data_IF_057560973119
#
_entry.id   IF_057560973119
#
_cell.length_a   1.000
_cell.length_b   1.000
_cell.length_c   1.000
_cell.angle_alpha   90.00
_cell.angle_beta   90.00
_cell.angle_gamma   90.00
#
_symmetry.space_group_name_H-M   'P 1'
#
loop_
_entity.id
_entity.type
_entity.pdbx_description
1 polymer ?
#
# COMPACT_ATOMS: atom_id res chain seq x y z
N UNK A 1 6.21 -12.41 -13.03
CA UNK A 1 5.37 -11.95 -12.35
C UNK A 1 4.92 -10.76 -11.87
N UNK A 2 3.61 -10.03 -12.15
CA UNK A 2 2.82 -8.34 -12.28
C UNK A 2 3.21 -8.33 -13.87
N UNK A 3 2.96 -7.19 -13.66
CA UNK A 3 2.75 -6.02 -15.73
C UNK A 3 4.18 -6.04 -15.92
N UNK A 4 4.40 -5.58 -17.27
CA UNK A 4 5.11 -5.31 -17.79
C UNK A 4 6.40 -4.57 -17.66
N UNK A 5 7.95 -4.80 -17.26
CA UNK A 5 8.57 -3.67 -16.95
C UNK A 5 8.40 -2.20 -17.59
N UNK A 6 8.45 -2.16 -18.89
CA UNK A 6 7.98 -1.47 -19.83
C UNK A 6 6.72 -0.52 -19.48
N UNK A 7 5.71 -0.87 -19.04
CA UNK A 7 4.49 -0.37 -18.58
C UNK A 7 4.88 0.24 -16.98
N UNK A 8 5.57 -0.43 -16.52
CA UNK A 8 5.86 0.86 -14.89
C UNK A 8 7.15 1.25 -14.89
N UNK A 9 8.24 1.32 -15.54
CA UNK A 9 9.02 2.50 -16.42
C UNK A 9 8.06 3.39 -17.16
N UNK A 10 6.89 3.67 -17.14
CA UNK A 10 5.96 4.77 -17.75
C UNK A 10 5.10 5.25 -16.88
N UNK A 11 4.64 4.32 -15.99
CA UNK A 11 4.03 4.75 -14.70
C UNK A 11 4.39 4.98 -13.27
N UNK A 12 5.46 4.57 -12.75
CA UNK A 12 6.35 4.31 -11.34
C UNK A 12 7.68 5.37 -11.61
N UNK A 13 7.48 6.13 -10.88
CA UNK A 13 9.23 6.76 -10.57
C UNK A 13 10.49 5.61 -10.62
N UNK A 14 11.00 6.30 -11.38
CA UNK A 14 12.23 5.35 -11.62
C UNK A 14 12.94 4.96 -10.11
N UNK A 15 13.05 3.54 -10.30
CA UNK A 15 14.06 2.90 -8.89
C UNK A 15 13.31 2.87 -8.28
N UNK A 16 11.73 2.72 -8.25
CA UNK A 16 10.85 2.68 -7.40
C UNK A 16 10.00 1.47 -6.63
N UNK A 17 11.20 0.40 -7.80
CA UNK A 17 10.47 -1.00 -7.36
C UNK A 17 11.53 -1.92 -7.72
N UNK A 18 10.79 -2.90 -7.60
CA UNK A 18 12.03 -4.02 -7.94
C UNK A 18 10.97 -5.41 -8.62
N UNK A 19 12.04 -5.78 -9.54
CA UNK A 19 11.42 -6.27 -10.64
C UNK A 19 11.69 -7.84 -10.86
N UNK A 20 11.08 -8.89 -10.90
CA UNK A 20 11.34 -10.35 -10.52
C UNK A 20 11.46 -10.51 -11.33
N UNK A 21 11.61 -9.97 -12.61
CA UNK A 21 12.46 -10.71 -13.76
C UNK A 21 13.63 -10.07 -13.75
N UNK A 22 14.11 -8.95 -12.90
CA UNK A 22 15.39 -8.91 -13.20
C UNK A 22 16.19 -9.65 -12.87
N UNK A 23 16.22 -10.25 -11.91
CA UNK A 23 16.72 -11.47 -11.52
C UNK A 23 16.54 -12.78 -11.77
N UNK A 24 18.03 -13.75 -12.14
CA UNK A 24 17.61 -14.67 -12.97
C UNK A 24 16.90 -16.23 -11.92
N UNK A 25 17.15 -15.68 -10.88
CA UNK A 25 16.62 -16.84 -9.73
C UNK A 25 15.35 -16.33 -8.77
N UNK A 26 14.64 -17.01 -7.93
CA UNK A 26 14.12 -16.26 -6.51
C UNK A 26 14.98 -15.79 -5.83
N UNK A 27 15.95 -16.80 -5.39
CA UNK A 27 17.14 -16.60 -4.19
C UNK A 27 17.93 -15.36 -4.61
N UNK A 28 18.40 -15.10 -5.35
CA UNK A 28 18.90 -13.79 -6.43
C UNK A 28 18.35 -12.78 -5.66
N UNK A 29 17.19 -12.35 -5.77
CA UNK A 29 15.90 -11.61 -5.39
C UNK A 29 16.21 -11.88 -3.87
N UNK A 30 15.86 -12.89 -2.96
CA UNK A 30 15.64 -12.56 -1.70
C UNK A 30 16.72 -12.47 -0.92
N UNK A 31 17.85 -12.67 -1.70
CA UNK A 31 19.42 -12.11 -1.05
C UNK A 31 19.52 -11.30 -1.59
N UNK A 32 19.37 -10.43 -2.04
CA UNK A 32 19.01 -8.99 -2.38
C UNK A 32 18.16 -7.71 -1.61
N UNK A 33 17.18 -8.27 -0.93
CA UNK A 33 16.37 -7.58 -0.18
C UNK A 33 16.99 -7.76 0.99
N UNK A 34 17.41 -9.32 1.62
CA UNK A 34 17.86 -9.59 2.80
C UNK A 34 19.54 -8.58 2.91
N UNK A 35 19.89 -7.94 1.67
CA UNK A 35 21.18 -7.18 2.06
C UNK A 35 20.59 -5.63 2.50
N UNK A 36 19.35 -5.59 1.39
CA UNK A 36 19.06 -4.13 1.76
C UNK A 36 18.37 -3.99 3.38
N UNK A 37 17.66 -4.92 3.80
CA UNK A 37 17.41 -5.26 4.96
C UNK A 37 18.16 -4.59 6.15
N UNK A 38 19.25 -5.22 5.94
CA UNK A 38 20.66 -5.51 6.71
C UNK A 38 21.62 -4.36 6.42
N UNK A 39 21.33 -3.36 5.32
CA UNK A 39 22.40 -2.31 4.96
C UNK A 39 21.42 -1.00 5.11
N UNK A 40 21.83 -0.34 6.29
CA UNK A 40 20.89 0.93 6.78
C UNK A 40 21.06 2.06 5.32
N UNK A 41 22.08 2.08 5.33
CA UNK A 41 22.73 3.12 4.34
C UNK A 41 22.36 3.10 2.86
N UNK A 42 22.32 1.48 2.52
CA UNK A 42 21.63 1.24 1.02
C UNK A 42 20.28 1.10 0.84
N UNK A 43 19.45 0.70 2.10
CA UNK A 43 17.99 1.38 2.14
C UNK A 43 17.78 2.43 2.26
N UNK A 44 18.40 3.40 2.82
CA UNK A 44 18.19 4.97 2.41
C UNK A 44 18.43 5.13 0.97
N UNK A 45 19.09 5.00 0.69
CA UNK A 45 19.53 5.04 -0.90
C UNK A 45 18.32 4.69 -1.87
N UNK A 46 18.14 3.59 -1.54
CA UNK A 46 17.21 2.98 -2.15
C UNK A 46 15.60 3.51 -1.98
N UNK A 47 15.17 4.24 -1.07
CA UNK A 47 14.26 5.04 -1.16
C UNK A 47 14.36 6.56 -1.08
N UNK A 48 15.73 7.06 -1.94
CA UNK A 48 15.91 8.76 -2.40
C UNK A 48 15.06 9.03 -3.10
N UNK A 49 14.64 8.14 -4.10
CA UNK A 49 13.29 8.55 -5.16
C UNK A 49 12.01 9.16 -4.43
N UNK A 50 11.89 8.90 -3.01
CA UNK A 50 10.40 9.32 -2.48
C UNK A 50 10.82 11.12 -2.57
N UNK A 51 11.80 11.78 -2.57
CA UNK A 51 12.28 13.03 -2.20
C UNK A 51 11.63 14.07 -3.15
N UNK A 52 11.89 13.25 -4.39
CA UNK A 52 11.25 13.72 -5.87
C UNK A 52 10.34 13.37 -6.50
N UNK A 53 9.41 12.65 -5.92
CA UNK A 53 7.76 12.20 -6.54
C UNK A 53 6.94 12.21 -4.72
N UNK A 54 5.71 12.94 -5.25
CA UNK A 54 4.60 12.42 -3.79
C UNK A 54 3.61 11.60 -4.18
N UNK A 55 3.09 10.67 -3.34
CA UNK A 55 1.97 10.41 -3.57
C UNK A 55 0.36 11.16 -3.48
N UNK A 56 0.11 11.55 -4.42
CA UNK A 56 -0.80 12.39 -4.82
C UNK A 56 -2.05 11.91 -4.20
N UNK A 57 -2.47 10.20 -4.74
CA UNK A 57 -3.38 9.36 -4.53
C UNK A 57 -2.74 7.78 -3.95
N UNK A 58 -3.11 7.70 -2.91
CA UNK A 58 -2.42 6.38 -2.49
C UNK A 58 -3.34 5.06 -2.95
N UNK A 59 -4.62 5.87 -2.93
CA UNK A 59 -5.64 5.02 -2.89
C UNK A 59 -6.57 5.98 -4.24
N UNK A 60 -6.37 5.75 -5.18
CA UNK A 60 -7.79 6.63 -6.34
C UNK A 60 -9.08 6.18 -5.89
N UNK A 61 -9.52 4.68 -5.85
CA UNK A 61 -10.18 3.86 -5.25
C UNK A 61 -10.81 4.35 -3.93
N UNK A 62 -10.28 4.64 -3.15
CA UNK A 62 -11.00 5.14 -1.89
C UNK A 62 -11.38 6.59 -1.52
N UNK A 63 -10.99 7.31 -2.34
CA UNK A 63 -11.17 9.22 -2.54
C UNK A 63 -10.54 9.64 -0.84
N UNK A 64 -9.89 8.97 -0.72
CA UNK A 64 -8.92 9.40 1.09
C UNK A 64 -8.28 10.31 1.13
N UNK A 65 -7.86 11.50 1.27
CA UNK A 65 -6.67 12.68 0.97
C UNK A 65 -5.66 12.07 2.03
N UNK A 66 -5.99 11.43 3.37
CA UNK A 66 -5.30 11.00 3.89
C UNK A 66 -4.34 9.20 4.31
N UNK A 67 -3.05 9.33 4.07
CA UNK A 67 -2.34 7.97 3.91
C UNK A 67 -2.92 7.12 4.76
N UNK A 68 -3.01 5.95 4.42
CA UNK A 68 -3.64 4.88 4.99
C UNK A 68 -2.60 4.57 6.38
N UNK A 69 -1.10 4.59 5.97
CA UNK A 69 -0.08 4.87 6.71
C UNK A 69 -0.24 6.20 7.84
N UNK A 70 -0.76 6.83 7.53
CA UNK A 70 -1.30 8.21 8.33
C UNK A 70 -2.44 7.67 9.16
N UNK A 71 -3.20 6.81 8.61
CA UNK A 71 -4.56 6.84 9.68
C UNK A 71 -4.49 5.42 10.36
N UNK A 72 -3.18 4.72 10.08
CA UNK A 72 -2.61 3.43 10.97
C UNK A 72 -1.74 4.52 12.29
N UNK A 73 -0.69 5.12 11.71
CA UNK A 73 -0.01 6.09 12.71
C UNK A 73 -1.40 7.03 13.82
N UNK A 74 -2.12 7.55 13.18
CA UNK A 74 -3.25 7.72 13.98
C UNK A 74 -4.41 6.92 14.54
N UNK A 75 -4.53 5.43 14.46
CA UNK A 75 -5.31 5.02 15.13
C UNK A 75 -4.22 4.06 16.13
N UNK A 76 -3.41 4.56 15.59
CA UNK A 76 -1.93 3.65 17.08
C UNK A 76 -1.82 4.90 18.19
N UNK A 77 -2.09 5.94 17.72
CA UNK A 77 -1.01 6.57 18.33
C UNK A 77 -2.62 7.86 19.52
N UNK A 78 -3.71 8.03 18.19
CA UNK A 78 -4.43 8.62 19.48
C UNK A 78 -5.86 7.64 19.68
N UNK A 79 -5.75 6.36 19.01
CA UNK A 79 -7.09 5.54 19.65
C UNK A 79 -6.57 5.61 20.91
N UNK A 80 -7.50 4.59 22.15
CA UNK A 80 -7.32 3.90 22.94
C UNK A 80 -6.29 2.91 23.50
N UNK A 81 -5.71 2.31 23.51
CA UNK A 81 -4.34 1.50 24.14
C UNK A 81 -5.01 0.06 25.14
N UNK A 82 -6.40 0.78 25.07
CA UNK A 82 -6.73 -0.74 26.33
C UNK A 82 -7.06 -1.89 25.07
N UNK A 83 -7.00 -2.90 25.61
CA UNK A 83 -6.82 -4.41 24.83
C UNK A 83 -8.54 -4.38 24.34
N UNK A 84 -9.09 -4.24 23.14
CA UNK A 84 -10.53 -4.68 23.11
C UNK A 84 -10.13 -6.68 22.34
N UNK A 85 -10.85 -6.64 23.57
CA UNK A 85 -11.75 -8.17 23.14
C UNK A 85 -13.27 -8.82 22.42
N UNK A 86 -13.34 -8.86 21.58
CA UNK A 86 -14.88 -9.08 21.01
C UNK A 86 -15.21 -10.63 21.08
N UNK A 87 -16.30 -11.13 22.18
CA UNK A 87 -15.76 -12.61 22.21
C UNK A 87 -17.31 -13.01 21.43
N UNK A 88 -17.93 -12.59 20.24
CA UNK A 88 -18.75 -12.73 19.36
C UNK A 88 -18.01 -11.90 18.06
N UNK A 89 -17.55 -12.17 17.35
CA UNK A 89 -17.15 -11.98 15.90
C UNK A 89 -18.18 -11.53 15.38
N UNK A 90 -19.48 -12.79 14.46
CA UNK A 90 -20.43 -12.20 13.68
C UNK A 90 -21.11 -10.98 14.60
N UNK A 91 -21.36 -10.83 15.77
CA UNK A 91 -21.78 -9.89 16.12
C UNK A 91 -21.57 -8.40 15.81
N UNK A 92 -19.86 -8.35 16.72
CA UNK A 92 -19.42 -7.33 15.97
C UNK A 92 -19.08 -7.18 14.43
N UNK A 93 -18.28 -7.73 13.40
CA UNK A 93 -18.35 -7.65 12.31
C UNK A 93 -19.18 -8.61 11.59
N UNK A 94 -20.66 -8.47 10.96
CA UNK A 94 -21.95 -8.67 10.34
C UNK A 94 -21.89 -8.06 8.65
N UNK A 95 -22.54 -9.02 7.69
CA UNK A 95 -22.69 -8.35 6.61
C UNK A 95 -23.86 -7.02 7.38
N UNK A 96 -24.94 -7.16 7.90
CA UNK A 96 -25.61 -6.23 7.71
C UNK A 96 -25.19 -4.94 8.28
N UNK A 97 -24.05 -5.16 9.32
CA UNK A 97 -23.30 -3.45 9.72
C UNK A 97 -22.39 -2.96 8.84
N UNK A 98 -22.18 -3.52 7.21
CA UNK A 98 -21.59 -2.89 6.74
C UNK A 98 -22.28 -1.81 6.05
N UNK A 99 -21.78 -0.61 6.42
CA UNK A 99 -21.87 0.82 5.91
C UNK A 99 -22.91 0.80 3.96
N UNK A 100 -23.90 0.80 3.95
CA UNK A 100 -24.49 1.03 2.25
C UNK A 100 -23.66 2.23 1.35
N UNK A 101 -22.53 2.01 1.15
CA UNK A 101 -21.86 3.09 0.84
C UNK A 101 -21.38 2.70 -0.71
N UNK A 102 -21.50 1.45 -0.79
CA UNK A 102 -20.87 0.33 -1.92
C UNK A 102 -21.88 0.73 -3.25
N UNK A 103 -23.18 0.78 -2.95
CA UNK A 103 -24.34 0.70 -4.25
C UNK A 103 -24.09 1.93 -4.58
N UNK A 104 -23.53 3.33 -4.45
CA UNK A 104 -23.83 4.85 -5.13
C UNK A 104 -22.40 4.70 -5.85
N UNK A 105 -21.36 4.29 -5.66
CA UNK A 105 -20.10 4.54 -6.51
C UNK A 105 -19.99 3.85 -7.88
N UNK A 106 -20.64 3.16 -7.86
CA UNK A 106 -20.64 2.62 -9.84
C UNK A 106 -21.78 3.09 -10.70
N UNK A 107 -22.69 4.04 -10.38
CA UNK A 107 -23.45 4.52 -10.69
C UNK A 107 -23.15 5.95 -11.68
N UNK A 108 -22.35 6.65 -11.28
CA UNK A 108 -21.74 8.16 -11.60
C UNK A 108 -20.30 8.16 -12.31
N UNK A 109 -20.06 7.20 -12.53
CA UNK A 109 -18.76 7.35 -13.62
C UNK A 109 -18.50 6.47 -14.82
N UNK A 110 -19.67 6.27 -15.43
CA UNK A 110 -20.00 5.63 -16.43
C UNK A 110 -21.16 6.01 -17.61
N UNK A 111 -20.46 7.45 -17.40
CA UNK A 111 -21.27 8.33 -19.14
C UNK A 111 -20.40 9.26 -19.38
N UNK A 112 -19.57 9.48 -20.26
CA UNK A 112 -18.58 10.12 -21.13
C UNK A 112 -17.40 10.91 -20.27
#
# INVERSE_FOLDING_TARGET
>A
MGPRPEILNQVLPPHSYIHVNDYVNPRDLADYIFHLNNTPSELIKYFEWRNHFKAVNEHPYFQNRSPHYCRICEALNYNSKKKKVYDNLKRYWSPNQCQKGWSTFFGAYLIL
#
